data_IF_224580081659
#
_entry.id   IF_224580081659
#
_cell.length_a   1.000
_cell.length_b   1.000
_cell.length_c   1.000
_cell.angle_alpha   90.00
_cell.angle_beta   90.00
_cell.angle_gamma   90.00
#
_symmetry.space_group_name_H-M   'P 1'
#
loop_
_entity.id
_entity.type
_entity.pdbx_description
1 polymer ?
#
# COMPACT_ATOMS: atom_id res chain seq x y z
N UNK A 1 16.37 6.32 11.38
CA UNK A 1 15.61 5.18 10.66
C UNK A 1 15.19 5.40 8.80
N UNK A 2 16.30 5.48 7.89
CA UNK A 2 15.61 5.85 6.72
C UNK A 2 15.18 4.68 5.81
N UNK A 3 14.04 4.62 6.38
CA UNK A 3 12.78 3.80 5.15
C UNK A 3 12.38 4.68 4.39
N UNK A 4 12.86 5.34 3.25
CA UNK A 4 11.99 6.11 2.61
C UNK A 4 11.09 5.45 1.75
N UNK A 5 9.85 5.19 2.24
CA UNK A 5 8.53 4.75 1.90
C UNK A 5 8.31 5.60 0.42
N UNK A 6 7.88 4.50 -0.06
CA UNK A 6 7.68 4.28 -1.81
C UNK A 6 6.47 4.56 -2.09
N UNK A 7 5.73 5.27 -3.22
CA UNK A 7 4.38 5.08 -3.69
C UNK A 7 4.30 3.73 -4.84
N UNK A 8 3.27 3.31 -4.65
CA UNK A 8 3.52 1.85 -5.03
C UNK A 8 2.32 0.86 -4.58
N UNK A 9 1.88 -0.46 -5.46
CA UNK A 9 0.93 -1.43 -4.69
C UNK A 9 2.08 -2.20 -4.32
N UNK A 10 2.03 -3.04 -3.16
CA UNK A 10 2.20 -3.60 -2.08
C UNK A 10 1.47 -4.89 -1.68
N UNK A 11 2.34 -6.11 -1.36
CA UNK A 11 1.58 -7.17 -0.80
C UNK A 11 1.86 -7.54 0.73
N UNK A 12 1.06 -6.89 1.62
CA UNK A 12 0.75 -7.38 2.82
C UNK A 12 0.24 -8.67 3.14
N UNK A 13 0.90 -9.79 4.54
CA UNK A 13 0.35 -10.64 4.52
C UNK A 13 -0.76 -10.52 5.24
N UNK A 14 -1.46 -9.73 6.45
CA UNK A 14 -2.41 -9.95 7.19
C UNK A 14 -3.58 -9.34 5.96
N UNK A 15 -3.03 -8.17 5.06
CA UNK A 15 -4.19 -6.95 4.66
C UNK A 15 -4.54 -7.11 2.84
N UNK A 16 -3.80 -8.42 2.95
CA UNK A 16 -3.90 -8.50 0.79
C UNK A 16 -3.21 -7.41 0.36
N UNK A 17 -3.81 -6.96 -1.12
CA UNK A 17 -3.10 -5.93 -1.55
C UNK A 17 -3.13 -4.27 -1.51
N UNK A 18 -2.03 -3.72 -0.61
CA UNK A 18 -2.58 -2.11 -0.42
C UNK A 18 -1.58 -1.36 -0.98
N UNK A 19 -2.33 -0.02 -1.78
CA UNK A 19 -1.62 0.96 -1.87
C UNK A 19 -0.85 2.19 -1.27
N UNK A 20 0.25 1.99 -1.74
CA UNK A 20 0.80 2.92 -0.54
C UNK A 20 1.44 4.68 -1.53
N UNK A 21 0.97 5.53 -1.13
CA UNK A 21 1.34 6.81 -1.63
C UNK A 21 0.57 8.27 -0.78
N UNK A 22 1.40 9.22 -1.07
CA UNK A 22 1.28 10.57 -0.43
C UNK A 22 0.21 11.46 -0.40
N UNK A 23 0.03 11.72 1.19
CA UNK A 23 -1.13 12.60 0.84
C UNK A 23 -1.06 13.58 2.01
N UNK A 24 -1.23 14.78 1.11
CA UNK A 24 -1.01 15.78 2.73
C UNK A 24 0.40 15.70 3.20
N UNK A 25 1.27 15.32 2.59
CA UNK A 25 2.86 15.39 3.31
C UNK A 25 2.72 14.12 3.96
N UNK A 26 1.72 12.74 4.21
CA UNK A 26 1.51 12.11 5.24
C UNK A 26 1.95 10.95 4.32
N UNK A 27 2.76 9.86 4.85
CA UNK A 27 2.55 8.36 3.94
C UNK A 27 1.39 7.74 4.41
N UNK A 28 0.45 7.47 3.55
CA UNK A 28 -0.82 6.80 3.65
C UNK A 28 -1.15 5.43 3.11
N UNK A 29 -1.51 4.37 3.40
CA UNK A 29 -1.84 3.18 2.81
C UNK A 29 -3.44 2.83 2.64
N UNK A 30 -3.77 2.27 1.70
CA UNK A 30 -5.05 1.66 1.45
C UNK A 30 -5.23 0.50 0.96
N UNK A 31 -6.03 -0.31 1.55
CA UNK A 31 -5.98 -2.10 1.53
C UNK A 31 -7.35 -2.18 0.39
N UNK A 32 -6.54 -3.25 -0.84
CA UNK A 32 -7.50 -3.36 -1.91
C UNK A 32 -7.75 -4.81 -2.18
N UNK A 33 -9.15 -5.19 -2.79
CA UNK A 33 -9.53 -6.67 -3.41
C UNK A 33 -7.37 -6.74 -4.40
N UNK A 34 -7.87 -8.54 -4.28
CA UNK A 34 -6.37 -8.59 -5.02
C UNK A 34 -6.31 -8.04 -6.44
N UNK A 35 -7.24 -7.92 -7.15
CA UNK A 35 -7.03 -7.32 -8.40
C UNK A 35 -7.00 -5.77 -8.84
N UNK A 36 -6.90 -5.19 -7.27
CA UNK A 36 -6.81 -3.65 -7.26
C UNK A 36 -8.01 -2.71 -7.67
N UNK A 37 -9.04 -3.10 -8.20
CA UNK A 37 -10.49 -2.71 -8.84
C UNK A 37 -10.94 -1.55 -7.50
N UNK A 38 -11.02 -2.36 -6.79
CA UNK A 38 -11.75 -1.83 -5.07
C UNK A 38 -10.79 -1.70 -3.84
N UNK A 39 -11.12 -0.36 -3.25
CA UNK A 39 -10.91 -0.53 -2.29
C UNK A 39 -12.22 -0.95 -0.99
N UNK A 40 -11.29 -1.90 -0.02
CA UNK A 40 -11.42 -2.56 1.19
C UNK A 40 -11.41 -1.56 2.20
N UNK A 41 -10.35 -0.99 2.36
CA UNK A 41 -10.93 0.15 3.62
C UNK A 41 -10.57 1.58 3.45
N UNK A 42 -10.66 2.30 4.13
CA UNK A 42 -10.29 3.40 3.88
C UNK A 42 -8.66 3.67 4.02
N UNK A 43 -8.03 4.89 3.61
CA UNK A 43 -6.96 4.92 4.20
C UNK A 43 -6.34 5.47 5.20
N UNK A 44 -5.53 5.11 5.45
CA UNK A 44 -4.64 4.69 7.00
C UNK A 44 -3.26 5.44 7.08
N UNK A 45 -2.76 6.18 8.06
CA UNK A 45 -1.53 6.35 8.06
C UNK A 45 -0.47 4.88 7.67
N UNK A 46 0.89 5.08 7.26
CA UNK A 46 1.42 4.21 7.16
C UNK A 46 2.37 4.38 8.31
N UNK A 47 2.11 2.76 8.55
CA UNK A 47 3.27 3.03 9.96
C UNK A 47 4.54 1.64 9.46
N UNK A 48 5.94 1.80 10.13
CA UNK A 48 6.73 0.96 10.33
C UNK A 48 6.56 -0.50 10.05
N UNK A 49 5.75 -1.13 11.00
CA UNK A 49 5.64 -2.47 10.35
C UNK A 49 4.61 -2.95 9.21
N UNK A 50 3.61 -2.27 8.88
CA UNK A 50 2.55 -2.58 7.69
C UNK A 50 3.72 -2.38 6.51
N UNK A 51 4.96 -1.34 6.39
CA UNK A 51 5.82 -1.41 5.78
C UNK A 51 6.53 -2.11 5.65
N UNK A 52 7.36 -3.26 6.70
CA UNK A 52 8.66 -3.70 6.42
C UNK A 52 8.00 -5.44 6.20
N UNK A 53 6.54 -5.46 6.50
CA UNK A 53 5.84 -6.75 6.07
C UNK A 53 5.98 -6.56 4.69
N UNK A 54 5.64 -5.53 3.84
CA UNK A 54 4.92 -5.15 2.30
C UNK A 54 5.88 -5.41 1.64
N UNK A 55 5.95 -6.34 0.49
CA UNK A 55 6.41 -6.49 -0.72
C UNK A 55 5.74 -5.58 -1.47
N UNK A 56 6.65 -5.45 -2.62
CA UNK A 56 6.30 -4.76 -3.75
C UNK A 56 5.87 -5.73 -4.55
N UNK A 57 4.39 -5.58 -5.15
CA UNK A 57 3.12 -6.31 -5.69
C UNK A 57 4.17 -6.05 -7.83
N UNK A 58 4.36 -7.20 -7.57
CA UNK A 58 5.26 -7.62 -8.97
C UNK A 58 4.21 -7.23 -9.75
N UNK A 59 3.14 -7.41 -9.77
CA UNK A 59 1.75 -7.27 -10.68
C UNK A 59 1.42 -5.41 -11.09
N UNK A 60 1.49 -4.90 -11.99
CA UNK A 60 0.86 -3.75 -12.49
C UNK A 60 -0.85 -3.65 -12.50
N UNK A 61 -1.50 -2.88 -11.39
CA UNK A 61 -2.29 -3.15 -11.27
C UNK A 61 -2.51 -1.46 -11.38
N UNK A 62 -1.77 -0.95 -12.04
CA UNK A 62 -2.56 0.38 -12.97
C UNK A 62 -3.46 0.21 -13.63
N UNK A 63 -3.90 1.44 -14.21
CA UNK A 63 -6.02 1.28 -14.49
C UNK A 63 -5.57 0.79 -15.70
N UNK A 64 -6.02 -0.29 -16.09
CA UNK A 64 -6.50 -1.01 -16.97
C UNK A 64 -7.76 0.10 -17.82
#
# INVERSE_FOLDING_TARGET
MDGTFTEGWFTHPSQGLIRVFLKGGEWVFQCYTKNGQKALSKERPLDSWTWALSESAYEDFGPG
#
